data_IF_319491000835
#
_entry.id   IF_319491000835
#
_cell.length_a   1.000
_cell.length_b   1.000
_cell.length_c   1.000
_cell.angle_alpha   90.00
_cell.angle_beta   90.00
_cell.angle_gamma   90.00
#
_symmetry.space_group_name_H-M   'P 1'
#
loop_
_entity.id
_entity.type
_entity.pdbx_description
1 polymer ?
#
# COMPACT_ATOMS: atom_id res chain seq x y z
N UNK A 1 -18.95 -19.79 35.21
CA UNK A 1 -17.57 -19.05 34.39
C UNK A 1 -18.10 -18.63 33.73
N UNK A 2 -18.67 -16.81 34.29
CA UNK A 2 -18.74 -15.68 33.31
C UNK A 2 -17.79 -15.59 32.21
N UNK A 3 -17.95 -15.82 31.04
CA UNK A 3 -17.61 -15.21 29.80
C UNK A 3 -17.72 -13.76 29.30
N UNK A 4 -17.20 -12.56 30.51
CA UNK A 4 -17.22 -11.46 29.81
C UNK A 4 -16.73 -11.23 28.83
N UNK A 5 -17.88 -11.77 27.45
CA UNK A 5 -17.82 -11.52 25.96
C UNK A 5 -17.72 -9.64 25.63
N UNK A 6 -16.19 -9.96 25.66
CA UNK A 6 -16.24 -8.24 25.82
C UNK A 6 -16.44 -7.42 24.43
N UNK A 7 -17.32 -7.06 24.55
CA UNK A 7 -18.66 -6.57 23.45
C UNK A 7 -17.17 -5.81 21.82
N UNK A 8 -17.94 -6.25 20.82
CA UNK A 8 -16.86 -5.22 20.08
C UNK A 8 -17.01 -3.98 19.98
N UNK A 9 -16.32 -3.13 19.97
CA UNK A 9 -16.53 -1.63 20.06
C UNK A 9 -17.91 -1.47 18.81
N UNK A 10 -17.85 -1.70 18.00
CA UNK A 10 -18.94 -1.09 16.87
C UNK A 10 -20.15 -1.53 17.71
N UNK A 11 -20.79 -2.35 18.02
CA UNK A 11 -21.87 -3.00 18.63
C UNK A 11 -22.21 -1.83 20.13
N UNK A 12 -21.29 -1.51 20.67
CA UNK A 12 -21.11 -0.51 21.83
C UNK A 12 -21.86 0.94 20.80
N UNK A 13 -21.34 1.51 20.45
CA UNK A 13 -20.86 2.70 19.52
C UNK A 13 -22.53 2.67 18.68
N UNK A 14 -22.94 1.68 18.22
CA UNK A 14 -24.49 1.45 17.33
C UNK A 14 -25.12 1.87 18.61
N UNK A 15 -25.73 1.33 19.64
CA UNK A 15 -26.43 1.28 20.59
C UNK A 15 -26.06 2.41 21.22
N UNK A 16 -25.30 2.99 21.33
CA UNK A 16 -24.92 4.96 21.87
C UNK A 16 -25.51 5.55 21.09
N UNK A 17 -25.72 5.38 19.40
CA UNK A 17 -26.21 6.09 18.46
C UNK A 17 -27.70 5.91 18.30
N UNK A 18 -27.86 4.86 18.33
CA UNK A 18 -29.58 4.83 18.39
C UNK A 18 -30.70 5.40 19.39
N UNK A 19 -31.72 5.58 18.83
CA UNK A 19 -32.37 6.58 19.79
C UNK A 19 -33.14 5.15 21.07
N UNK A 20 -33.07 5.63 22.60
CA UNK A 20 -33.10 4.86 23.28
C UNK A 20 -34.59 4.15 23.49
N UNK A 21 -35.59 4.55 23.01
CA UNK A 21 -37.06 4.21 23.03
C UNK A 21 -37.25 3.18 22.00
N UNK A 22 -36.08 3.80 20.73
CA UNK A 22 -36.19 2.14 19.56
C UNK A 22 -35.22 1.22 20.12
N UNK A 23 -34.38 1.43 21.11
CA UNK A 23 -33.34 0.52 21.60
C UNK A 23 -34.41 -0.40 22.34
N UNK A 24 -35.12 -0.01 22.82
CA UNK A 24 -35.60 -0.28 24.08
C UNK A 24 -37.07 -1.70 23.22
N UNK A 25 -37.69 -1.10 22.27
CA UNK A 25 -38.53 -1.47 21.58
C UNK A 25 -38.12 -3.16 20.93
N UNK A 26 -36.72 -3.22 20.16
CA UNK A 26 -36.05 -3.99 20.14
C UNK A 26 -36.73 -5.58 20.54
N UNK A 27 -37.10 -6.26 19.74
CA UNK A 27 -36.89 -7.72 20.59
C UNK A 27 -35.43 -8.21 20.79
N UNK A 28 -35.21 -9.71 21.45
CA UNK A 28 -33.98 -10.14 21.51
C UNK A 28 -33.30 -10.84 20.19
N UNK A 29 -34.48 -10.88 19.17
CA UNK A 29 -33.94 -11.44 17.78
C UNK A 29 -33.66 -10.32 16.87
N UNK A 30 -34.43 -9.46 17.09
CA UNK A 30 -33.56 -8.54 16.01
C UNK A 30 -32.43 -7.38 16.58
N UNK A 31 -32.15 -7.69 18.03
CA UNK A 31 -31.33 -7.27 18.63
C UNK A 31 -29.99 -7.94 18.29
N UNK A 32 -30.00 -9.12 18.04
CA UNK A 32 -29.17 -10.13 17.75
C UNK A 32 -28.66 -10.47 16.07
N UNK A 33 -29.85 -10.12 15.63
CA UNK A 33 -29.24 -9.99 13.98
C UNK A 33 -28.64 -8.42 14.13
N UNK A 34 -29.08 -7.32 14.35
CA UNK A 34 -28.47 -6.18 14.25
C UNK A 34 -27.37 -5.98 14.39
N UNK A 35 -27.00 -6.59 15.87
CA UNK A 35 -25.48 -7.10 16.29
C UNK A 35 -24.46 -7.87 15.63
N UNK A 36 -24.69 -8.99 14.81
CA UNK A 36 -23.98 -9.56 13.37
C UNK A 36 -24.05 -8.87 12.59
N UNK A 37 -24.83 -7.83 12.38
CA UNK A 37 -25.24 -7.19 10.85
C UNK A 37 -24.21 -6.29 10.87
N UNK A 38 -23.64 -5.46 12.25
CA UNK A 38 -22.92 -4.32 12.43
C UNK A 38 -21.55 -4.72 12.31
N UNK A 39 -21.09 -6.05 13.34
CA UNK A 39 -20.16 -6.26 13.58
C UNK A 39 -19.52 -6.98 12.20
N UNK A 40 -20.65 -7.62 10.57
CA UNK A 40 -20.02 -8.37 9.39
C UNK A 40 -19.50 -6.82 8.48
N UNK A 41 -20.23 -5.47 8.76
CA UNK A 41 -20.16 -4.46 8.52
C UNK A 41 -18.49 -3.86 8.54
N UNK A 42 -18.41 -3.63 9.74
CA UNK A 42 -17.29 -3.41 10.62
C UNK A 42 -16.42 -4.71 10.38
N UNK A 43 -15.87 -5.48 9.78
CA UNK A 43 -14.88 -6.36 9.97
C UNK A 43 -14.43 -6.30 8.46
N UNK A 44 -15.11 -5.82 7.35
CA UNK A 44 -14.91 -5.02 6.03
C UNK A 44 -14.00 -4.12 6.30
N UNK A 45 -14.42 -3.14 7.03
CA UNK A 45 -13.63 -1.75 6.98
C UNK A 45 -12.46 -2.16 8.13
N UNK A 46 -12.10 -3.39 8.94
CA UNK A 46 -10.90 -3.33 9.26
C UNK A 46 -9.49 -3.58 8.70
N UNK A 47 -9.00 -2.30 8.28
CA UNK A 47 -7.66 -2.48 7.92
C UNK A 47 -6.55 -2.67 9.05
N UNK A 48 -5.07 -3.52 8.44
CA UNK A 48 -4.34 -3.08 9.70
C UNK A 48 -3.28 -2.08 9.76
N UNK A 49 -3.33 -1.19 8.78
CA UNK A 49 -2.83 0.07 8.71
C UNK A 49 -3.95 1.37 8.29
N UNK A 50 -4.36 2.13 8.88
CA UNK A 50 -5.27 2.62 8.67
C UNK A 50 -4.75 4.26 9.39
N UNK A 51 -4.29 5.23 8.41
CA UNK A 51 -3.56 6.03 8.37
C UNK A 51 -4.03 7.10 7.69
N UNK A 52 -4.91 8.08 8.60
CA UNK A 52 -5.89 9.13 7.88
C UNK A 52 -5.49 10.64 8.06
N UNK A 53 -4.69 11.59 7.71
CA UNK A 53 -3.98 12.92 8.00
C UNK A 53 -4.69 13.84 7.53
N UNK A 54 -5.49 14.92 8.01
CA UNK A 54 -5.52 16.02 7.12
C UNK A 54 -4.99 16.41 7.72
N UNK A 55 -4.49 17.40 6.84
CA UNK A 55 -3.84 18.67 6.90
C UNK A 55 -4.04 20.02 5.95
N UNK A 56 -4.24 21.53 6.74
CA UNK A 56 -4.37 22.67 6.12
C UNK A 56 -3.11 22.68 4.97
N UNK A 57 -3.29 22.99 3.79
CA UNK A 57 -2.28 24.11 2.44
C UNK A 57 -3.09 25.45 2.06
N UNK A 58 -2.99 26.08 2.51
CA UNK A 58 -3.17 27.32 2.10
C UNK A 58 -4.46 27.75 2.57
N UNK A 59 -5.84 27.98 1.31
CA UNK A 59 -6.58 28.06 1.40
C UNK A 59 -7.63 26.62 1.78
N UNK A 60 -7.20 25.90 1.42
CA UNK A 60 -7.93 24.27 1.62
C UNK A 60 -7.94 23.58 2.02
N UNK A 61 -8.11 22.52 2.92
CA UNK A 61 -7.82 21.26 3.77
C UNK A 61 -7.69 20.03 2.78
N UNK A 62 -6.65 19.79 2.84
CA UNK A 62 -6.22 18.38 2.12
C UNK A 62 -6.22 17.17 2.70
N UNK A 63 -6.52 15.81 2.49
CA UNK A 63 -6.49 14.35 3.46
C UNK A 63 -5.94 13.89 2.56
N UNK A 64 -4.44 12.74 3.75
CA UNK A 64 -4.14 11.85 3.16
C UNK A 64 -4.79 10.65 3.45
N UNK A 65 -5.27 9.66 3.20
CA UNK A 65 -5.90 8.40 3.43
C UNK A 65 -5.02 7.45 2.82
N UNK A 66 -4.03 6.45 3.78
CA UNK A 66 -3.06 5.63 3.44
C UNK A 66 -3.69 4.02 4.29
N UNK A 67 -4.56 3.31 3.49
CA UNK A 67 -5.02 1.44 3.93
C UNK A 67 -4.22 0.87 3.59
N UNK A 68 -3.13 -0.14 4.30
CA UNK A 68 -3.07 -1.18 4.23
C UNK A 68 -3.19 -1.99 4.60
N UNK A 69 -3.45 -3.06 3.84
CA UNK A 69 -3.54 -4.36 5.05
C UNK A 69 -4.37 -5.68 3.88
N UNK A 70 -4.69 -7.02 4.81
CA UNK A 70 -4.94 -8.03 3.12
C UNK A 70 -6.16 -7.55 2.95
N UNK A 71 -7.17 -8.12 2.43
CA UNK A 71 -8.29 -7.85 1.54
C UNK A 71 -8.68 -9.31 2.28
N UNK A 72 -9.95 -8.70 3.19
CA UNK A 72 -11.14 -10.23 3.91
C UNK A 72 -12.45 -10.36 3.07
N UNK A 73 -12.60 -9.53 2.32
CA UNK A 73 -13.91 -9.05 2.03
C UNK A 73 -14.45 -10.58 1.03
N UNK A 74 -15.55 -11.23 1.74
CA UNK A 74 -15.68 -12.80 1.02
C UNK A 74 -16.67 -12.47 -0.23
N UNK A 75 -16.48 -11.10 -1.11
CA UNK A 75 -17.27 -10.89 -2.13
C UNK A 75 -16.56 -10.98 -3.07
N UNK A 76 -16.03 -11.93 -4.15
CA UNK A 76 -15.19 -12.04 -5.50
C UNK A 76 -14.91 -10.49 -6.30
N UNK A 77 -13.42 -10.05 -6.42
CA UNK A 77 -13.78 -9.44 -7.36
C UNK A 77 -13.98 -9.50 -8.90
N UNK A 78 -14.75 -8.94 -9.41
CA UNK A 78 -15.00 -9.15 -11.11
C UNK A 78 -13.88 -8.90 -11.66
N UNK A 79 -12.69 -9.23 -11.03
CA UNK A 79 -11.40 -8.97 -11.86
C UNK A 79 -11.42 -10.48 -12.36
N UNK A 80 -10.73 -10.58 -13.83
CA UNK A 80 -9.69 -12.04 -13.93
C UNK A 80 -8.70 -12.45 -12.91
N UNK A 81 -8.10 -13.49 -12.82
CA UNK A 81 -7.54 -13.87 -11.42
C UNK A 81 -5.62 -13.28 -12.35
N UNK A 82 -5.71 -12.88 -13.79
CA UNK A 82 -4.86 -13.16 -14.45
C UNK A 82 -4.49 -11.22 -14.06
N UNK A 83 -5.24 -10.50 -13.71
CA UNK A 83 -4.63 -8.90 -13.47
C UNK A 83 -3.73 -8.86 -12.28
N UNK A 84 -4.61 -9.69 -11.30
CA UNK A 84 -3.79 -9.27 -9.65
C UNK A 84 -2.03 -9.79 -10.31
N UNK A 85 -2.02 -10.86 -11.03
CA UNK A 85 -0.59 -11.33 -11.40
C UNK A 85 0.10 -10.25 -12.08
N UNK A 86 -0.44 -9.74 -13.66
CA UNK A 86 -0.12 -8.54 -13.81
C UNK A 86 0.72 -7.71 -13.32
N UNK A 87 -0.37 -7.36 -12.53
CA UNK A 87 -0.13 -5.81 -11.59
C UNK A 87 1.24 -6.32 -10.48
N UNK A 88 1.21 -7.54 -9.88
CA UNK A 88 2.10 -7.78 -8.95
C UNK A 88 3.28 -7.76 -10.38
N UNK A 89 3.24 -8.33 -11.12
CA UNK A 89 4.53 -8.12 -12.10
C UNK A 89 5.31 -7.38 -12.56
N UNK A 90 4.31 -6.04 -12.42
CA UNK A 90 4.71 -4.84 -13.39
C UNK A 90 5.08 -3.72 -12.42
N UNK A 91 4.22 -4.17 -10.82
CA UNK A 91 5.78 -3.77 -9.85
C UNK A 91 7.06 -4.33 -9.53
N UNK A 92 7.14 -5.31 -9.25
CA UNK A 92 8.32 -6.06 -9.61
C UNK A 92 9.38 -5.73 -10.48
N UNK A 93 8.65 -5.54 -12.05
CA UNK A 93 9.93 -4.79 -13.32
C UNK A 93 10.01 -3.32 -12.58
N UNK A 94 9.09 -2.88 -12.29
CA UNK A 94 9.17 -1.36 -11.92
C UNK A 94 10.59 -1.45 -10.93
N UNK A 95 10.14 -2.07 -9.64
CA UNK A 95 11.49 -1.97 -8.64
C UNK A 95 12.44 -2.03 -9.20
N UNK A 96 12.98 -3.66 -10.10
CA UNK A 96 14.15 -4.04 -10.45
C UNK A 96 14.60 -3.06 -11.76
N UNK A 97 13.95 -2.00 -12.01
CA UNK A 97 14.10 -1.08 -13.54
C UNK A 97 14.65 -0.35 -12.50
N UNK A 98 14.29 0.09 -11.40
CA UNK A 98 14.26 1.64 -10.50
C UNK A 98 15.74 0.88 -9.72
N UNK A 99 15.94 0.18 -9.42
CA UNK A 99 17.12 -0.77 -8.61
C UNK A 99 18.15 -0.35 -9.52
N UNK A 100 17.87 -0.89 -11.16
CA UNK A 100 19.21 -0.90 -12.25
C UNK A 100 19.56 0.72 -12.21
N UNK A 101 18.59 0.87 -12.83
CA UNK A 101 19.10 2.86 -13.27
C UNK A 101 19.41 3.25 -12.06
N UNK A 102 19.38 2.99 -10.34
CA UNK A 102 20.53 3.42 -9.32
C UNK A 102 21.93 3.12 -9.16
N UNK A 103 21.71 1.68 -9.29
CA UNK A 103 23.24 1.08 -9.28
C UNK A 103 24.07 1.29 -11.09
N UNK A 104 23.39 1.63 -12.12
CA UNK A 104 23.65 2.30 -13.08
C UNK A 104 24.44 3.22 -13.13
N UNK A 105 23.35 4.76 -12.23
CA UNK A 105 23.79 5.92 -11.84
C UNK A 105 25.22 5.83 -11.04
N UNK A 106 25.23 4.92 -10.15
CA UNK A 106 26.44 4.95 -9.29
C UNK A 106 27.71 3.94 -9.84
N UNK A 107 27.39 3.64 -10.92
CA UNK A 107 28.59 3.11 -11.81
C UNK A 107 29.07 4.00 -12.50
N UNK A 108 28.04 4.83 -12.89
CA UNK A 108 28.77 5.59 -14.16
C UNK A 108 29.51 6.83 -13.41
N UNK A 109 29.15 7.17 -11.85
CA UNK A 109 29.87 8.21 -11.82
C UNK A 109 31.23 7.72 -11.19
N UNK A 110 31.19 6.20 -10.55
CA UNK A 110 32.42 5.85 -10.31
C UNK A 110 33.36 5.38 -11.27
N UNK A 111 33.03 5.44 -12.62
CA UNK A 111 33.29 5.61 -13.95
C UNK A 111 34.16 6.46 -13.84
N UNK A 112 33.84 7.84 -13.88
CA UNK A 112 33.86 9.01 -14.75
C UNK A 112 34.99 9.84 -13.56
N UNK A 113 35.09 8.76 -12.18
CA UNK A 113 36.11 9.10 -10.97
C UNK A 113 37.20 8.61 -11.05
N UNK A 114 37.49 8.19 -12.05
CA UNK A 114 39.05 7.08 -12.04
C UNK A 114 38.87 5.75 -10.71
N UNK A 115 38.67 5.89 -10.04
CA UNK A 115 38.14 5.32 -8.54
C UNK A 115 38.25 4.14 -9.12
N UNK A 116 39.64 3.35 -9.17
CA UNK A 116 40.01 1.66 -9.27
C UNK A 116 39.56 1.16 -8.15
N UNK A 117 38.15 -0.04 -8.14
CA UNK A 117 38.21 -0.59 -7.17
C UNK A 117 38.46 -2.05 -7.26
N UNK A 118 38.38 -2.47 -9.01
CA UNK A 118 38.61 -3.69 -9.49
C UNK A 118 39.61 -3.27 -10.35
N UNK A 119 40.94 -3.70 -10.66
CA UNK A 119 42.30 -3.35 -11.21
C UNK A 119 41.55 -3.97 -12.66
N UNK A 120 40.95 -5.21 -12.95
CA UNK A 120 40.90 -5.94 -14.00
C UNK A 120 39.33 -6.40 -14.69
N UNK A 121 37.91 -5.15 -13.87
CA UNK A 121 36.96 -5.48 -14.38
C UNK A 121 36.38 -3.95 -14.50
N UNK A 122 35.76 -3.86 -16.06
CA UNK A 122 35.12 -2.71 -16.09
C UNK A 122 33.65 -3.02 -17.41
N UNK A 123 32.51 -3.09 -16.83
CA UNK A 123 31.48 -3.34 -17.82
C UNK A 123 31.28 -2.85 -19.27
N UNK A 124 32.35 -1.86 -19.35
CA UNK A 124 32.23 -0.94 -20.89
C UNK A 124 31.20 -0.29 -21.01
N UNK A 125 30.32 -0.11 -20.02
CA UNK A 125 28.91 0.87 -20.38
C UNK A 125 29.30 2.70 -20.54
N UNK A 126 30.61 2.78 -19.72
CA UNK A 126 30.89 3.99 -19.86
C UNK A 126 31.54 4.30 -21.18
N UNK A 127 32.64 3.87 -21.71
CA UNK A 127 33.37 3.51 -23.25
C UNK A 127 32.01 3.28 -24.27
N UNK A 128 30.93 2.84 -23.76
CA UNK A 128 30.03 2.95 -24.97
C UNK A 128 29.59 3.81 -25.35
N UNK A 129 29.03 4.74 -23.92
CA UNK A 129 28.42 6.29 -23.73
C UNK A 129 29.43 7.04 -24.17
N UNK A 130 30.39 7.21 -24.03
CA UNK A 130 31.40 7.99 -24.23
C UNK A 130 31.97 7.91 -26.25
N UNK A 131 31.64 6.40 -26.39
CA UNK A 131 31.90 6.77 -27.78
C UNK A 131 30.19 6.90 -28.76
N UNK A 132 29.27 7.21 -27.77
CA UNK A 132 28.32 7.91 -28.81
C UNK A 132 28.27 9.40 -28.31
N UNK A 133 29.03 9.75 -27.59
CA UNK A 133 28.83 11.34 -27.15
C UNK A 133 30.25 11.94 -27.70
N UNK A 134 31.81 11.68 -27.65
CA UNK A 134 32.88 11.54 -27.64
C UNK A 134 33.04 11.87 -29.59
N UNK A 135 33.54 12.56 -30.22
CA UNK A 135 34.22 12.42 -30.84
C UNK A 135 35.40 11.61 -31.32
N UNK A 136 35.57 10.70 -32.23
CA UNK A 136 36.76 9.60 -32.46
C UNK A 136 37.85 10.29 -32.53
N UNK A 137 38.62 9.56 -31.73
CA UNK A 137 40.31 9.90 -31.89
C UNK A 137 40.75 9.92 -33.02
N UNK A 138 40.79 11.13 -34.01
CA UNK A 138 41.43 10.58 -35.05
C UNK A 138 43.04 10.25 -35.11
N UNK A 139 43.08 9.13 -35.55
CA UNK A 139 44.26 8.24 -35.51
C UNK A 139 44.13 7.29 -36.87
#
# INVERSE_FOLDING_TARGET
MDTQTKQPRAVTYFYQSLDPDVAAGLSAEQKRALEEAVIAMTLSSRHRIDIRHGFPFFHARFYFVFLFGRDLRRRPREHPRWYDALITLLIVIGLLFCTASVLLALYMIKSALHIDIFKDYHLGVWDWFMSLYGNPPQR
#
